data_IF_758572140721
#
_entry.id   IF_758572140721
#
_cell.length_a   1.000
_cell.length_b   1.000
_cell.length_c   1.000
_cell.angle_alpha   90.00
_cell.angle_beta   90.00
_cell.angle_gamma   90.00
#
_symmetry.space_group_name_H-M   'P 1'
#
loop_
_entity.id
_entity.type
_entity.pdbx_description
1 polymer ?
#
# COMPACT_ATOMS: atom_id res chain seq x y z
N UNK A 1 14.76 0.32 23.71
CA UNK A 1 13.43 0.25 23.18
C UNK A 1 13.15 0.59 22.05
N UNK A 2 12.45 -0.28 21.14
CA UNK A 2 12.49 0.11 19.41
C UNK A 2 11.18 0.64 19.27
N UNK A 3 10.58 1.68 19.66
CA UNK A 3 9.27 2.03 18.71
C UNK A 3 8.76 1.67 17.55
N UNK A 4 7.84 0.78 17.04
CA UNK A 4 7.20 0.37 16.41
C UNK A 4 5.59 0.96 15.88
N UNK A 5 5.59 1.81 14.64
CA UNK A 5 4.18 1.76 14.16
C UNK A 5 3.33 0.76 13.55
N UNK A 6 2.59 0.13 13.79
CA UNK A 6 1.63 -0.60 12.80
C UNK A 6 0.01 -0.10 12.78
N UNK A 7 -0.30 -0.07 11.52
CA UNK A 7 -1.73 0.35 11.39
C UNK A 7 -2.71 -0.37 10.08
N UNK A 8 -4.18 -0.29 10.83
CA UNK A 8 -4.78 -0.77 9.78
C UNK A 8 -5.63 0.51 9.33
N UNK A 9 -5.77 0.15 8.12
CA UNK A 9 -7.03 1.21 7.18
C UNK A 9 -7.57 0.42 6.66
N UNK A 10 -9.00 1.27 6.40
CA UNK A 10 -10.17 0.84 5.96
C UNK A 10 -10.38 2.13 4.79
N UNK A 11 -10.46 1.64 3.64
CA UNK A 11 -11.12 3.45 2.45
C UNK A 11 -12.70 3.44 3.17
N UNK A 12 -13.43 4.49 2.06
CA UNK A 12 -14.57 4.58 2.00
C UNK A 12 -15.26 3.53 1.11
N UNK A 13 -16.58 3.03 1.57
CA UNK A 13 -17.45 2.47 0.85
C UNK A 13 -17.92 3.01 -0.54
N UNK A 14 -17.35 2.38 -1.70
CA UNK A 14 -17.53 2.74 -3.11
C UNK A 14 -17.59 1.92 -4.05
N UNK A 15 -18.17 2.22 -5.21
CA UNK A 15 -17.92 0.77 -6.55
C UNK A 15 -16.84 1.19 -6.98
N UNK A 16 -15.81 0.19 -6.71
CA UNK A 16 -14.67 0.04 -6.93
C UNK A 16 -13.89 -0.99 -8.49
N UNK A 17 -13.35 0.23 -9.44
CA UNK A 17 -12.76 -0.77 -10.84
C UNK A 17 -11.72 -0.16 -10.61
N UNK A 18 -10.85 -0.04 -9.62
CA UNK A 18 -9.58 -0.09 -10.08
C UNK A 18 -8.86 -1.26 -10.40
N UNK A 19 -8.46 -1.56 -11.45
CA UNK A 19 -7.21 -2.20 -11.74
C UNK A 19 -6.42 -1.47 -13.28
N UNK A 20 -5.11 -1.72 -12.83
CA UNK A 20 -4.06 -1.33 -13.78
C UNK A 20 -3.24 -2.68 -14.21
N UNK A 21 -3.91 -3.77 -14.21
CA UNK A 21 -3.33 -5.47 -14.01
C UNK A 21 -4.06 -5.64 -15.71
N UNK A 22 -4.35 -6.92 -15.45
CA UNK A 22 -4.42 -7.82 -16.72
C UNK A 22 -6.00 -7.73 -17.51
N UNK A 23 -6.47 -7.24 -18.47
CA UNK A 23 -7.73 -7.68 -19.14
C UNK A 23 -7.37 -8.99 -20.02
N UNK A 24 -8.72 -9.03 -19.47
CA UNK A 24 -9.28 -10.89 -20.37
C UNK A 24 -9.92 -10.62 -21.92
N UNK A 25 -9.38 -10.50 -23.36
CA UNK A 25 -9.86 -9.62 -23.96
C UNK A 25 -10.37 -8.19 -23.79
N UNK A 26 -11.69 -8.11 -24.21
CA UNK A 26 -12.20 -6.74 -23.82
C UNK A 26 -12.73 -6.32 -22.62
N UNK A 27 -12.60 -7.57 -21.26
CA UNK A 27 -12.94 -7.39 -19.66
C UNK A 27 -11.60 -7.10 -19.21
N UNK A 28 -11.82 -5.68 -18.35
CA UNK A 28 -11.06 -5.33 -17.09
C UNK A 28 -11.43 -6.10 -16.14
N UNK A 29 -10.77 -6.99 -15.57
CA UNK A 29 -11.24 -7.61 -14.23
C UNK A 29 -10.32 -7.05 -13.06
N UNK A 30 -11.22 -7.38 -12.16
CA UNK A 30 -9.96 -7.07 -10.68
C UNK A 30 -9.68 -7.85 -10.32
N UNK A 31 -8.54 -7.76 -9.63
CA UNK A 31 -7.74 -9.00 -8.84
C UNK A 31 -8.65 -9.30 -7.96
N UNK A 32 -8.46 -10.70 -7.88
CA UNK A 32 -9.41 -11.24 -6.37
C UNK A 32 -8.19 -12.33 -5.74
N UNK A 33 -8.55 -12.53 -4.27
CA UNK A 33 -8.21 -13.81 -3.94
C UNK A 33 -9.46 -14.72 -3.10
N UNK A 34 -9.07 -15.90 -2.38
CA UNK A 34 -9.93 -16.45 -1.88
C UNK A 34 -9.74 -15.95 -0.12
N UNK A 35 -11.05 -15.43 0.75
CA UNK A 35 -10.42 -15.10 1.87
C UNK A 35 -11.46 -15.77 3.09
N UNK A 36 -11.48 -16.54 3.89
CA UNK A 36 -12.55 -16.67 4.70
C UNK A 36 -13.59 -17.87 4.10
N UNK A 37 -13.19 -17.95 2.97
CA UNK A 37 -13.99 -19.11 2.23
C UNK A 37 -14.58 -18.55 1.32
N UNK A 38 -14.06 -16.87 0.98
CA UNK A 38 -15.12 -15.96 0.26
C UNK A 38 -14.55 -15.12 -1.02
N UNK A 39 -14.62 -15.53 -2.43
CA UNK A 39 -13.89 -14.53 -3.53
C UNK A 39 -14.30 -13.34 -3.11
N UNK A 40 -12.77 -12.89 -2.77
CA UNK A 40 -12.49 -10.88 -2.41
C UNK A 40 -12.18 -10.27 -3.66
N UNK A 41 -12.32 -9.30 -3.86
CA UNK A 41 -11.39 -8.05 -4.78
C UNK A 41 -10.43 -7.52 -3.76
N UNK A 42 -9.75 -7.43 -4.23
CA UNK A 42 -8.49 -6.90 -3.77
C UNK A 42 -7.60 -6.03 -4.92
N UNK A 43 -6.30 -5.27 -3.89
CA UNK A 43 -5.56 -4.39 -4.48
C UNK A 43 -4.15 -4.29 -4.35
N UNK A 44 -3.02 -4.63 -4.82
CA UNK A 44 -1.59 -4.85 -4.17
C UNK A 44 -0.84 -4.01 -3.78
N UNK A 45 -0.16 -4.70 -2.56
CA UNK A 45 0.64 -3.66 -1.51
C UNK A 45 1.62 -2.88 -2.35
N UNK A 46 1.99 -3.04 -3.67
CA UNK A 46 2.78 -2.59 -4.74
C UNK A 46 2.02 -1.13 -5.31
N UNK A 47 0.95 -1.58 -5.57
CA UNK A 47 -0.21 0.01 -6.09
C UNK A 47 -0.22 0.60 -4.61
N UNK A 48 -0.40 0.21 -3.83
CA UNK A 48 -0.05 1.48 -2.83
C UNK A 48 1.12 1.58 -2.18
N UNK A 49 1.97 1.12 -2.44
CA UNK A 49 3.54 1.56 -2.35
C UNK A 49 3.91 2.86 -3.50
N UNK A 50 3.11 2.85 -4.79
CA UNK A 50 3.12 3.43 -5.65
C UNK A 50 2.30 4.48 -4.90
N UNK A 51 1.12 4.34 -5.01
CA UNK A 51 0.61 5.59 -4.95
C UNK A 51 1.00 6.46 -3.56
N UNK A 52 1.71 6.23 -2.51
CA UNK A 52 2.51 7.01 -1.56
C UNK A 52 3.67 7.67 -2.22
N UNK A 53 4.41 6.92 -3.17
CA UNK A 53 5.54 7.13 -3.91
C UNK A 53 5.56 8.69 -4.78
N UNK A 54 3.61 8.78 -5.27
CA UNK A 54 3.15 9.64 -6.14
C UNK A 54 2.70 10.95 -5.39
N UNK A 55 2.64 10.29 -4.49
CA UNK A 55 2.23 11.61 -3.36
C UNK A 55 3.71 12.52 -2.68
N UNK A 56 4.25 11.56 -2.40
CA UNK A 56 5.55 12.62 -2.62
C UNK A 56 6.29 13.08 -3.59
N UNK A 57 6.31 12.61 -4.56
CA UNK A 57 6.30 13.16 -5.88
C UNK A 57 5.72 14.27 -6.29
N UNK A 58 4.64 14.45 -5.60
CA UNK A 58 3.70 15.58 -6.04
C UNK A 58 4.11 16.68 -4.74
N UNK A 59 4.16 16.15 -3.77
CA UNK A 59 4.41 17.18 -2.30
C UNK A 59 5.69 18.36 -2.51
N UNK A 60 6.97 17.16 -2.99
CA UNK A 60 7.96 17.69 -4.13
C UNK A 60 8.09 18.75 -5.06
N UNK A 61 7.22 18.73 -5.74
CA UNK A 61 6.90 18.82 -7.16
C UNK A 61 5.92 20.28 -6.74
N UNK A 62 5.28 20.20 -6.06
CA UNK A 62 4.39 21.60 -5.25
C UNK A 62 5.69 22.30 -4.24
N UNK A 63 6.07 22.01 -3.38
CA UNK A 63 7.23 22.97 -2.61
C UNK A 63 8.60 22.57 -2.94
N UNK A 64 8.68 21.93 -3.65
CA UNK A 64 10.32 21.88 -3.95
C UNK A 64 10.97 21.58 -2.75
N UNK A 65 10.72 20.94 -1.63
CA UNK A 65 11.20 20.42 -0.39
C UNK A 65 11.62 18.91 -0.63
N UNK A 66 12.80 18.97 -0.34
CA UNK A 66 13.80 17.89 -0.51
C UNK A 66 13.80 17.19 0.25
N UNK A 67 13.07 16.65 1.53
CA UNK A 67 12.68 16.11 2.48
C UNK A 67 11.96 15.19 1.49
N UNK A 68 10.85 15.57 0.41
CA UNK A 68 9.88 14.78 0.06
C UNK A 68 10.48 13.67 -1.38
N UNK A 69 12.12 14.16 -1.48
CA UNK A 69 12.13 13.45 -2.88
C UNK A 69 12.48 12.44 -3.34
N UNK A 70 11.94 11.82 -4.07
CA UNK A 70 12.10 10.60 -4.47
C UNK A 70 13.26 9.95 -5.85
N UNK A 71 14.03 8.97 -5.79
CA UNK A 71 14.35 8.59 -6.65
C UNK A 71 13.61 8.08 -8.04
N UNK A 72 12.59 7.11 -7.68
CA UNK A 72 11.84 7.00 -8.80
C UNK A 72 10.99 8.13 -8.67
N UNK A 73 10.08 8.24 -9.99
CA UNK A 73 9.73 9.20 -10.32
C UNK A 73 8.87 8.60 -11.77
N UNK A 74 7.10 8.81 -11.65
CA UNK A 74 6.47 8.77 -12.66
C UNK A 74 6.64 9.74 -13.97
N UNK A 75 7.11 9.74 -14.92
CA UNK A 75 7.06 10.59 -15.89
C UNK A 75 6.20 10.47 -16.88
N UNK A 76 4.73 11.33 -16.29
CA UNK A 76 3.68 11.41 -17.44
C UNK A 76 4.19 11.86 -19.16
N UNK A 77 3.22 10.97 -19.99
CA UNK A 77 3.01 11.70 -21.34
C UNK A 77 1.94 12.01 -22.06
N UNK A 78 1.51 12.45 -23.33
CA UNK A 78 0.19 11.80 -23.71
C UNK A 78 -0.07 10.93 -24.58
N UNK A 79 1.20 9.57 -24.24
CA UNK A 79 0.79 8.45 -24.87
C UNK A 79 0.79 7.22 -23.93
N UNK A 80 1.15 7.82 -22.76
CA UNK A 80 1.07 6.92 -21.67
C UNK A 80 2.37 7.05 -20.58
N UNK A 81 2.45 7.74 -19.84
CA UNK A 81 3.86 7.72 -18.92
C UNK A 81 4.97 6.52 -18.37
N UNK A 82 5.52 6.84 -18.31
CA UNK A 82 6.97 5.86 -17.99
C UNK A 82 7.66 6.02 -16.24
N UNK A 83 8.28 5.23 -15.49
CA UNK A 83 9.31 5.39 -14.87
C UNK A 83 10.13 6.01 -15.10
N UNK A 84 11.19 7.23 -14.74
CA UNK A 84 12.42 7.35 -14.64
C UNK A 84 13.46 7.18 -13.14
N UNK A 85 14.23 6.88 -13.21
CA UNK A 85 15.37 6.88 -11.95
C UNK A 85 15.95 8.59 -12.23
N UNK A 86 16.15 9.02 -10.87
CA UNK A 86 17.15 10.60 -10.72
C UNK A 86 18.64 9.76 -10.96
N UNK A 87 18.74 8.45 -10.27
CA UNK A 87 20.23 8.17 -9.98
C UNK A 87 20.08 6.21 -9.66
N UNK A 88 20.39 6.32 -10.56
CA UNK A 88 20.81 4.68 -10.83
C UNK A 88 21.50 3.76 -9.58
N UNK A 89 22.51 4.73 -8.67
CA UNK A 89 23.43 4.16 -7.71
C UNK A 89 22.52 4.21 -6.47
N UNK A 90 21.39 4.80 -6.62
CA UNK A 90 20.28 4.60 -5.29
C UNK A 90 20.92 5.03 -4.53
N UNK A 91 20.24 5.87 -3.13
CA UNK A 91 20.23 6.18 -2.03
C UNK A 91 19.64 6.67 -1.19
N UNK A 92 19.82 6.11 0.33
CA UNK A 92 18.56 6.12 1.48
C UNK A 92 18.59 7.29 2.26
N UNK A 93 20.31 7.93 2.41
CA UNK A 93 20.48 9.34 2.58
C UNK A 93 19.46 10.51 1.98
N UNK A 94 19.17 10.18 0.46
CA UNK A 94 19.18 11.18 -0.29
C UNK A 94 17.86 11.04 -0.53
N UNK A 95 17.12 9.89 -1.05
CA UNK A 95 16.36 9.43 -1.56
C UNK A 95 14.75 8.99 -0.31
N UNK A 96 13.72 9.51 -0.34
CA UNK A 96 12.83 9.09 0.60
C UNK A 96 12.24 7.42 0.19
N UNK A 97 12.06 7.33 -1.04
CA UNK A 97 11.75 5.67 -1.50
C UNK A 97 12.70 4.82 -1.21
N UNK A 98 13.92 5.24 -1.49
CA UNK A 98 15.03 4.04 -1.10
C UNK A 98 14.97 4.10 0.11
N UNK A 99 14.88 4.78 1.19
CA UNK A 99 14.83 4.30 2.52
C UNK A 99 13.71 3.78 3.16
N UNK A 100 13.01 4.28 2.68
CA UNK A 100 11.27 3.61 3.22
C UNK A 100 11.06 2.13 2.18
N UNK A 101 10.93 1.96 0.62
CA UNK A 101 10.71 0.96 0.40
C UNK A 101 12.02 0.15 0.00
N UNK A 102 13.19 0.70 0.23
CA UNK A 102 14.38 0.00 -0.07
C UNK A 102 14.44 -0.42 -1.80
N UNK A 103 15.77 -0.66 -2.30
CA UNK A 103 16.03 -1.32 -3.81
C UNK A 103 17.04 -2.13 -3.71
N UNK A 104 16.89 -2.86 -5.07
CA UNK A 104 17.65 -4.00 -5.06
C UNK A 104 18.70 -3.79 -6.33
N UNK A 105 20.02 -3.11 -7.06
CA UNK A 105 20.60 -3.37 -7.93
C UNK A 105 21.47 -4.18 -8.04
N UNK A 106 21.27 -4.83 -9.16
CA UNK A 106 21.68 -5.87 -9.92
C UNK A 106 22.35 -6.04 -10.65
N UNK A 107 23.75 -5.82 -10.69
CA UNK A 107 24.78 -5.76 -11.51
C UNK A 107 24.95 -7.31 -12.32
N UNK A 108 24.63 -7.09 -13.74
CA UNK A 108 25.05 -8.48 -14.51
C UNK A 108 26.09 -8.93 -14.19
N UNK A 109 26.91 -10.23 -14.20
CA UNK A 109 28.60 -10.24 -14.51
C UNK A 109 28.94 -9.80 -15.76
N UNK A 110 29.93 -9.09 -15.96
CA UNK A 110 30.70 -8.61 -16.87
C UNK A 110 30.96 -9.69 -17.92
N UNK A 111 30.53 -10.87 -18.07
CA UNK A 111 30.41 -11.66 -18.94
C UNK A 111 29.68 -12.52 -19.42
N UNK A 112 28.43 -11.49 -18.94
CA UNK A 112 27.19 -12.12 -19.91
C UNK A 112 26.76 -10.94 -20.90
N UNK A 113 27.62 -10.11 -21.14
CA UNK A 113 27.02 -8.91 -22.44
C UNK A 113 28.11 -9.76 -23.99
N UNK A 114 27.54 -10.26 -24.50
CA UNK A 114 28.32 -10.84 -25.88
C UNK A 114 29.04 -11.79 -25.79
N UNK A 115 29.06 -13.47 -25.64
CA UNK A 115 29.04 -13.92 -26.79
C UNK A 115 28.22 -15.33 -27.43
N UNK A 116 27.82 -15.08 -27.99
CA UNK A 116 27.17 -15.75 -29.39
C UNK A 116 28.50 -16.76 -29.90
N UNK A 117 29.06 -17.63 -29.76
CA UNK A 117 30.06 -18.25 -30.26
C UNK A 117 29.59 -19.79 -29.69
N UNK A 118 29.48 -20.65 -30.79
CA UNK A 118 29.53 -21.83 -30.87
C UNK A 118 30.56 -22.35 -31.27
N UNK A 119 30.94 -23.70 -29.87
CA UNK A 119 32.72 -23.84 -29.88
C UNK A 119 31.83 -25.24 -29.80
N UNK A 120 31.98 -26.20 -31.28
CA UNK A 120 32.23 -27.23 -31.34
C UNK A 120 33.68 -28.14 -30.49
N UNK A 121 33.50 -28.68 -29.59
CA UNK A 121 34.00 -29.76 -29.06
C UNK A 121 34.13 -29.98 -27.61
N UNK A 122 33.03 -31.13 -27.78
CA UNK A 122 33.13 -31.85 -25.77
C UNK A 122 34.08 -31.97 -25.39
N UNK A 123 34.05 -31.11 -24.27
CA UNK A 123 34.86 -31.53 -22.81
C UNK A 123 34.46 -30.34 -22.38
N UNK A 124 34.00 -31.06 -21.03
CA UNK A 124 33.68 -30.10 -19.56
C UNK A 124 34.52 -29.54 -18.54
N UNK A 125 34.59 -28.27 -18.96
CA UNK A 125 35.38 -27.35 -17.89
C UNK A 125 33.87 -26.67 -16.99
N UNK A 126 33.90 -26.98 -15.90
CA UNK A 126 32.70 -26.30 -15.15
C UNK A 126 33.22 -25.27 -14.48
N UNK A 127 33.38 -23.88 -15.10
CA UNK A 127 33.55 -22.74 -15.08
C UNK A 127 32.70 -21.81 -14.02
N UNK A 128 33.09 -21.67 -13.12
CA UNK A 128 32.20 -21.48 -11.93
C UNK A 128 31.65 -20.11 -12.42
N UNK A 129 30.63 -19.51 -13.01
CA UNK A 129 29.72 -18.36 -13.61
C UNK A 129 30.27 -17.58 -12.24
N UNK A 130 31.03 -16.20 -12.57
CA UNK A 130 31.35 -15.09 -11.30
C UNK A 130 29.70 -14.75 -11.10
N UNK A 131 29.57 -14.82 -9.60
CA UNK A 131 28.04 -14.30 -8.93
C UNK A 131 28.30 -12.93 -8.97
N UNK A 132 27.04 -12.46 -9.70
CA UNK A 132 26.87 -10.77 -9.87
C UNK A 132 26.67 -10.46 -9.20
N UNK A 133 27.12 -9.36 -8.21
CA UNK A 133 27.34 -8.45 -7.10
C UNK A 133 26.09 -7.55 -7.11
N UNK A 134 24.83 -8.33 -6.23
CA UNK A 134 24.03 -7.35 -5.59
C UNK A 134 23.99 -6.06 -4.44
N UNK A 135 23.82 -5.16 -4.67
CA UNK A 135 23.86 -3.65 -3.57
C UNK A 135 22.17 -3.91 -3.43
N UNK A 136 21.83 -4.36 -2.34
CA UNK A 136 20.58 -4.79 -1.78
C UNK A 136 20.00 -3.93 -0.46
N UNK A 137 18.94 -3.22 -0.30
CA UNK A 137 18.64 -2.95 1.22
C UNK A 137 17.11 -2.84 1.13
N UNK A 138 16.70 -3.73 2.25
CA UNK A 138 15.41 -4.04 2.89
C UNK A 138 14.59 -2.91 2.85
N UNK A 139 13.66 -2.34 2.57
CA UNK A 139 12.53 -1.04 2.87
C UNK A 139 12.36 -1.35 4.37
N UNK A 140 12.34 -0.10 5.33
CA UNK A 140 11.79 0.04 6.57
C UNK A 140 10.14 -0.53 6.49
N UNK A 141 9.10 -0.01 5.71
CA UNK A 141 7.94 -0.32 5.61
C UNK A 141 7.24 -1.41 5.18
N UNK A 142 6.16 -2.34 5.47
CA UNK A 142 5.91 -3.48 5.34
C UNK A 142 4.35 -2.83 4.83
N UNK A 143 3.74 -3.37 3.75
CA UNK A 143 2.22 -2.80 3.45
C UNK A 143 1.99 -4.42 2.95
N UNK A 144 0.50 -4.60 3.78
CA UNK A 144 -0.17 -5.82 3.29
C UNK A 144 -1.12 -5.91 2.09
N UNK A 145 -1.49 -6.71 0.98
CA UNK A 145 -2.54 -6.82 0.03
C UNK A 145 -3.77 -5.79 1.02
N UNK A 146 -4.31 -4.86 -0.16
CA UNK A 146 -6.02 -4.42 0.25
C UNK A 146 -6.89 -5.88 -0.05
N UNK A 147 -7.56 -5.67 1.01
CA UNK A 147 -9.08 -6.71 0.82
C UNK A 147 -9.73 -6.38 0.78
N UNK A 148 -11.03 -6.35 -0.06
CA UNK A 148 -12.82 -5.83 0.15
C UNK A 148 -12.89 -6.45 1.36
N UNK A 149 -13.81 -5.94 2.39
CA UNK A 149 -14.88 -6.44 3.26
C UNK A 149 -16.10 -6.66 2.99
N UNK A 150 -16.33 -6.69 1.59
CA UNK A 150 -17.63 -7.45 1.14
C UNK A 150 -16.79 -8.37 0.14
N UNK A 151 -17.71 -9.13 0.00
CA UNK A 151 -17.54 -10.70 -0.77
C UNK A 151 -17.42 -10.28 -2.20
N UNK A 152 -16.76 -10.49 -2.99
CA UNK A 152 -17.00 -9.85 -4.85
C UNK A 152 -18.03 -11.30 -4.99
N UNK A 153 -19.09 -10.50 -5.65
CA UNK A 153 -20.08 -11.29 -6.41
C UNK A 153 -20.72 -11.72 -7.93
N UNK A 154 -19.18 -11.50 -8.76
CA UNK A 154 -19.18 -11.59 -9.90
C UNK A 154 -19.77 -10.14 -10.73
N UNK A 155 -19.98 -8.96 -10.29
CA UNK A 155 -20.83 -8.05 -11.42
C UNK A 155 -19.92 -7.64 -12.18
N UNK A 156 -20.40 -7.32 -13.40
CA UNK A 156 -19.92 -6.62 -14.63
C UNK A 156 -20.72 -5.62 -15.18
N UNK A 157 -20.15 -4.90 -15.49
CA UNK A 157 -20.37 -3.77 -16.65
C UNK A 157 -20.84 -3.71 -18.08
N UNK A 158 -21.24 -3.69 -18.53
CA UNK A 158 -21.17 -3.88 -20.24
C UNK A 158 -21.11 -2.02 -20.87
N UNK A 159 -20.18 -1.79 -21.62
CA UNK A 159 -20.42 -0.46 -22.13
C UNK A 159 -19.70 -0.09 -23.12
N UNK A 160 -19.91 1.06 -24.10
CA UNK A 160 -19.45 1.52 -25.04
C UNK A 160 -19.11 2.45 -25.07
N UNK A 161 -17.26 2.66 -26.29
CA UNK A 161 -17.22 3.83 -26.57
C UNK A 161 -18.16 4.50 -27.98
N UNK A 162 -18.41 5.49 -27.80
CA UNK A 162 -18.75 6.77 -29.07
C UNK A 162 -17.64 6.56 -30.11
N UNK A 163 -18.11 6.71 -31.25
CA UNK A 163 -17.18 6.89 -32.88
C UNK A 163 -17.39 5.64 -33.29
N UNK A 164 -16.23 5.58 -34.10
CA UNK A 164 -15.55 4.73 -35.01
C UNK A 164 -15.72 3.24 -33.82
N UNK A 165 -16.06 2.36 -34.65
CA UNK A 165 -16.50 1.17 -34.32
C UNK A 165 -14.91 0.09 -34.88
N UNK A 166 -14.31 -0.40 -33.81
CA UNK A 166 -13.31 -0.81 -33.63
C UNK A 166 -13.33 -1.91 -32.51
N UNK A 167 -12.35 -3.39 -31.99
CA UNK A 167 -12.19 -3.92 -31.65
C UNK A 167 -12.31 -4.14 -29.95
N UNK A 168 -12.43 -2.46 -29.71
CA UNK A 168 -11.99 -2.00 -28.27
C UNK A 168 -13.73 -1.15 -28.02
N UNK A 169 -14.10 -1.20 -28.88
CA UNK A 169 -15.40 -0.12 -28.58
C UNK A 169 -16.99 -0.98 -28.11
N UNK A 170 -16.47 -1.85 -27.69
CA UNK A 170 -17.46 -2.65 -26.80
C UNK A 170 -16.52 -3.28 -25.60
N UNK A 171 -16.80 -3.31 -24.42
CA UNK A 171 -16.02 -3.53 -23.47
C UNK A 171 -16.79 -3.82 -21.96
N UNK A 172 -15.97 -4.34 -21.30
CA UNK A 172 -16.48 -4.82 -20.37
C UNK A 172 -15.87 -4.64 -18.95
N UNK A 173 -16.58 -4.24 -17.49
CA UNK A 173 -15.76 -4.21 -16.94
C UNK A 173 -16.33 -4.51 -14.98
N UNK A 174 -15.21 -5.15 -14.41
CA UNK A 174 -15.65 -5.67 -13.15
C UNK A 174 -15.67 -4.70 -12.33
N UNK A 175 -16.88 -4.78 -11.63
CA UNK A 175 -17.17 -3.53 -10.69
C UNK A 175 -17.68 -4.04 -9.06
N UNK A 176 -16.91 -3.29 -8.32
CA UNK A 176 -17.63 -4.00 -6.90
C UNK A 176 -17.64 -3.12 -5.84
N UNK A 177 -18.92 -2.86 -5.39
CA UNK A 177 -19.31 -1.97 -3.98
C UNK A 177 -18.71 -2.78 -3.04
N UNK A 178 -17.90 -2.20 -2.30
CA UNK A 178 -16.90 -2.34 -1.35
C UNK A 178 -16.43 -1.21 -0.64
N UNK A 179 -15.66 -1.54 0.89
CA UNK A 179 -14.63 -0.90 1.49
C UNK A 179 -13.68 -1.90 1.60
N UNK A 180 -12.07 -1.31 1.19
CA UNK A 180 -11.14 -1.70 1.00
C UNK A 180 -10.49 -1.45 2.72
N UNK A 181 -9.90 -2.71 3.03
CA UNK A 181 -8.57 -2.93 4.30
C UNK A 181 -7.46 -3.14 3.97
N UNK A 182 -6.16 -2.98 4.48
CA UNK A 182 -4.70 -2.72 3.89
C UNK A 182 -4.48 -2.20 5.51
N UNK A 183 -2.76 -3.03 6.08
CA UNK A 183 -2.51 -2.54 7.29
C UNK A 183 -0.89 -2.25 6.51
N UNK A 184 0.01 -1.87 7.51
CA UNK A 184 1.09 -1.33 7.36
C UNK A 184 1.85 -1.75 8.74
N UNK A 185 3.21 -1.42 8.54
CA UNK A 185 4.37 -1.61 9.93
C UNK A 185 4.93 -0.60 9.55
N UNK A 186 5.67 0.01 10.26
CA UNK A 186 7.50 0.91 10.00
C UNK A 186 7.72 1.14 11.32
N UNK A 187 9.25 0.98 11.34
CA UNK A 187 9.74 1.89 12.13
C UNK A 187 10.47 2.10 12.24
N UNK A 188 10.81 3.57 12.72
CA UNK A 188 11.44 4.74 12.28
C UNK A 188 13.00 4.89 12.49
N UNK A 189 13.08 3.83 13.90
CA UNK A 189 14.86 3.59 13.53
C UNK A 189 15.18 2.63 12.63
N UNK A 190 14.42 2.40 11.64
CA UNK A 190 15.28 1.49 11.37
C UNK A 190 15.08 2.17 9.03
N UNK A 191 14.76 3.43 9.09
CA UNK A 191 14.90 4.62 8.55
C UNK A 191 16.38 5.24 8.08
N UNK A 192 16.98 5.49 7.53
CA UNK A 192 18.16 6.27 7.38
C UNK A 192 17.99 8.06 7.85
N UNK A 193 16.68 8.31 8.43
CA UNK A 193 16.08 9.44 8.55
C UNK A 193 15.03 9.09 9.33
N UNK A 194 14.86 9.14 10.50
CA UNK A 194 13.63 8.91 11.59
C UNK A 194 11.90 9.68 10.99
N UNK A 195 12.62 10.66 11.07
CA UNK A 195 11.90 11.90 10.91
C UNK A 195 11.12 11.36 9.83
N UNK A 196 11.30 10.98 8.46
CA UNK A 196 10.70 10.38 7.44
C UNK A 196 9.71 9.91 7.47
N UNK A 197 9.39 8.97 9.17
CA UNK A 197 8.19 7.92 9.67
C UNK A 197 6.86 9.50 9.26
N UNK A 198 6.75 10.35 9.82
CA UNK A 198 6.00 11.36 9.74
C UNK A 198 5.19 11.76 8.11
N UNK A 199 6.35 11.84 7.63
CA UNK A 199 5.53 12.05 6.19
C UNK A 199 5.21 10.76 5.37
N UNK A 200 5.67 9.70 6.23
CA UNK A 200 4.78 8.28 5.85
C UNK A 200 3.57 8.34 6.13
N UNK A 201 2.90 8.74 7.35
CA UNK A 201 1.81 9.18 8.34
C UNK A 201 0.74 9.73 7.58
N UNK A 202 1.79 11.31 6.95
CA UNK A 202 0.83 12.25 6.16
C UNK A 202 0.83 11.23 4.65
N UNK A 203 1.71 10.51 4.45
CA UNK A 203 0.98 9.68 2.69
C UNK A 203 0.03 9.15 2.89
N UNK A 204 -0.32 8.41 3.95
CA UNK A 204 -1.24 7.28 4.07
C UNK A 204 -2.50 7.95 4.32
N UNK A 205 -2.49 8.85 5.34
CA UNK A 205 -3.74 10.07 6.01
C UNK A 205 -4.35 10.75 4.30
N UNK A 206 -3.31 10.60 3.23
CA UNK A 206 -3.47 11.40 2.31
C UNK A 206 -3.70 10.57 0.82
N UNK A 207 -3.69 9.32 0.97
CA UNK A 207 -3.74 8.24 0.01
C UNK A 207 -5.29 8.28 -0.79
N UNK A 208 -5.38 8.36 -2.71
CA UNK A 208 -6.49 8.41 -2.95
C UNK A 208 -6.07 7.50 -4.53
N UNK A 209 -4.46 7.31 -4.98
CA UNK A 209 -4.94 7.22 -6.32
C UNK A 209 -4.33 5.42 -6.70
N UNK A 210 -4.77 4.53 -5.68
CA UNK A 210 -3.82 4.01 -5.47
C UNK A 210 -4.86 2.17 -6.46
N UNK A 211 -4.10 1.47 -7.82
CA UNK A 211 -4.39 0.83 -8.27
C UNK A 211 -4.43 1.65 -10.03
N UNK A 212 -4.24 3.34 -9.94
CA UNK A 212 -4.57 3.29 -11.16
C UNK A 212 -6.05 4.26 -11.37
N UNK A 213 -6.45 5.07 -10.99
CA UNK A 213 -7.86 5.82 -10.66
C UNK A 213 -7.35 5.87 -12.25
N UNK A 214 -8.51 5.47 -13.28
CA UNK A 214 -8.66 5.95 -14.35
C UNK A 214 -9.89 7.17 -14.33
N UNK A 215 -9.67 8.05 -15.73
CA UNK A 215 -10.82 8.91 -15.12
C UNK A 215 -12.29 8.55 -15.01
N UNK A 216 -12.30 7.25 -15.79
CA UNK A 216 -13.80 6.97 -15.93
C UNK A 216 -14.46 5.80 -14.52
N UNK A 217 -13.15 5.72 -13.70
CA UNK A 217 -13.96 4.82 -12.12
C UNK A 217 -12.68 5.67 -11.44
N UNK A 218 -13.54 6.55 -10.46
CA UNK A 218 -13.42 7.36 -9.32
C UNK A 218 -13.28 6.31 -7.91
N UNK A 219 -12.54 5.59 -7.46
CA UNK A 219 -12.85 4.85 -6.49
C UNK A 219 -12.23 5.45 -5.23
N UNK A 220 -12.44 6.36 -4.11
CA UNK A 220 -11.85 7.17 -3.28
C UNK A 220 -11.19 5.86 -2.33
N UNK A 221 -9.77 5.93 -2.49
CA UNK A 221 -9.27 5.20 -1.65
C UNK A 221 -8.19 5.97 -0.77
N UNK A 222 -9.00 7.02 0.34
CA UNK A 222 -8.35 7.33 1.22
C UNK A 222 -9.16 6.82 2.42
N UNK A 223 -8.65 7.10 3.72
CA UNK A 223 -8.84 6.56 4.60
C UNK A 223 -10.06 6.58 5.24
N UNK A 224 -11.61 6.02 5.14
CA UNK A 224 -12.35 6.43 6.02
C UNK A 224 -12.37 6.07 7.59
N UNK A 225 -11.56 5.68 7.81
CA UNK A 225 -11.12 4.69 9.30
C UNK A 225 -10.17 4.54 9.27
N UNK A 226 -9.01 4.78 10.53
CA UNK A 226 -7.56 3.78 10.82
C UNK A 226 -7.58 3.53 12.51
N UNK A 227 -6.80 2.15 12.63
CA UNK A 227 -6.44 1.79 13.62
C UNK A 227 -4.90 2.00 14.09
N UNK A 228 -4.25 2.72 14.89
CA UNK A 228 -3.00 2.68 14.87
C UNK A 228 -2.49 1.95 15.91
N UNK A 229 -1.02 1.60 16.26
CA UNK A 229 -0.46 0.81 17.54
C UNK A 229 0.60 1.31 17.00
N UNK A 230 1.15 2.31 18.31
CA UNK A 230 2.49 2.81 18.75
C UNK A 230 3.26 2.17 20.20
N UNK A 231 4.06 1.16 19.81
CA UNK A 231 4.66 -0.13 20.53
C UNK A 231 5.79 -0.17 20.72
N UNK A 232 6.71 -0.81 21.61
CA UNK A 232 7.71 -1.42 21.59
C UNK A 232 7.82 -3.05 21.34
N UNK A 233 7.03 -3.75 21.05
CA UNK A 233 6.37 -4.80 20.29
C UNK A 233 6.14 -5.16 18.97
N UNK A 234 7.20 -5.68 17.86
CA UNK A 234 7.55 -5.63 16.81
C UNK A 234 6.29 -6.78 16.17
N UNK A 235 5.36 -7.41 16.89
CA UNK A 235 4.32 -7.95 16.98
C UNK A 235 3.46 -6.66 16.50
N UNK A 236 2.30 -6.75 14.94
CA UNK A 236 1.10 -6.01 14.66
C UNK A 236 0.34 -6.38 15.59
N UNK A 237 -0.42 -7.06 15.60
CA UNK A 237 -1.57 -7.61 16.31
C UNK A 237 -2.93 -7.07 16.01
N UNK A 238 -2.51 -6.70 15.35
CA UNK A 238 -3.78 -5.55 14.96
C UNK A 238 -3.92 -5.61 13.12
N UNK A 239 -3.33 -6.74 12.34
CA UNK A 239 -3.95 -7.00 10.73
C UNK A 239 -5.21 -7.12 10.53
N UNK A 240 -5.61 -6.91 9.96
CA UNK A 240 -7.16 -6.92 9.00
C UNK A 240 -8.34 -6.93 10.36
N UNK A 241 -8.43 -6.15 11.42
CA UNK A 241 -9.13 -6.36 12.69
C UNK A 241 -10.29 -5.81 12.24
N UNK A 242 -10.60 -4.85 11.17
CA UNK A 242 -12.22 -4.72 10.74
C UNK A 242 -12.23 -6.18 10.31
N UNK A 243 -13.39 -6.55 11.07
CA UNK A 243 -14.13 -7.50 10.39
C UNK A 243 -15.77 -7.10 9.59
N UNK A 244 -16.29 -8.23 8.70
CA UNK A 244 -17.68 -8.31 8.31
C UNK A 244 -17.62 -6.81 7.37
N UNK A 245 -19.40 -7.29 6.25
CA UNK A 245 -19.72 -6.67 5.67
C UNK A 245 -19.27 -4.99 5.97
N UNK A 246 -19.80 -3.70 4.85
CA UNK A 246 -19.54 -2.43 5.02
C UNK A 246 -20.34 -1.56 5.44
N UNK A 247 -21.77 -2.61 5.67
CA UNK A 247 -22.92 -2.34 6.89
C UNK A 247 -23.06 -3.24 8.05
N UNK A 248 -22.09 -3.72 8.37
CA UNK A 248 -22.30 -4.79 9.60
C UNK A 248 -21.65 -3.72 11.30
N UNK A 249 -22.42 -4.23 11.87
CA UNK A 249 -22.69 -3.37 13.44
C UNK A 249 -21.34 -4.09 14.28
N UNK A 250 -20.47 -4.89 13.68
CA UNK A 250 -19.66 -5.37 14.48
C UNK A 250 -18.29 -5.42 14.45
N UNK A 251 -17.94 -4.50 13.09
CA UNK A 251 -16.37 -4.91 13.02
C UNK A 251 -15.34 -4.67 13.76
N UNK A 252 -15.54 -4.29 14.69
CA UNK A 252 -14.74 -4.22 16.03
C UNK A 252 -14.36 -5.16 17.31
N UNK A 253 -15.65 -6.33 16.80
CA UNK A 253 -15.44 -7.50 18.00
C UNK A 253 -13.95 -8.01 18.68
N UNK A 254 -13.61 -8.39 17.12
CA UNK A 254 -12.31 -8.97 17.50
C UNK A 254 -11.07 -8.34 18.63
N UNK A 255 -11.32 -6.93 18.21
CA UNK A 255 -10.30 -5.71 18.69
C UNK A 255 -10.57 -5.39 19.91
N UNK A 256 -12.04 -5.30 20.26
CA UNK A 256 -13.03 -5.36 21.39
C UNK A 256 -12.01 -6.32 22.51
N UNK A 257 -12.75 -7.88 22.01
CA UNK A 257 -11.99 -9.35 22.53
C UNK A 257 -10.75 -9.08 23.06
N UNK A 258 -9.86 -8.97 22.29
CA UNK A 258 -7.95 -8.76 22.47
C UNK A 258 -7.41 -7.84 23.12
N UNK A 259 -8.39 -6.56 23.06
CA UNK A 259 -8.10 -5.71 24.17
C UNK A 259 -8.59 -5.94 25.75
N UNK A 260 -9.58 -6.71 25.93
CA UNK A 260 -10.38 -6.90 27.47
C UNK A 260 -9.43 -8.37 27.56
N UNK A 261 -8.78 -9.32 26.54
CA UNK A 261 -8.27 -10.25 26.87
C UNK A 261 -6.77 -10.10 27.59
N UNK A 262 -6.72 -8.55 27.62
CA UNK A 262 -4.71 -8.02 27.92
C UNK A 262 -4.06 -8.21 26.93
N UNK A 263 -4.06 -8.90 25.89
CA UNK A 263 -3.37 -9.05 24.00
C UNK A 263 -2.70 -8.04 23.67
N UNK A 264 -3.73 -7.10 24.00
CA UNK A 264 -3.18 -5.45 23.32
C UNK A 264 -3.46 -4.41 24.57
N UNK A 265 -2.81 -3.84 24.79
CA UNK A 265 -2.81 -2.42 25.73
C UNK A 265 -3.41 -1.12 24.92
N UNK A 266 -4.46 -1.07 25.69
CA UNK A 266 -5.50 0.13 24.77
C UNK A 266 -4.74 1.43 24.49
N UNK A 267 -3.69 1.40 25.71
CA UNK A 267 -2.80 3.13 25.48
C UNK A 267 -1.68 2.74 24.43
N UNK A 268 -1.64 2.14 23.88
CA UNK A 268 -0.93 1.77 22.70
C UNK A 268 -1.70 2.16 21.74
N UNK A 269 -3.37 2.34 21.03
CA UNK A 269 -4.37 2.45 20.47
C UNK A 269 -4.37 3.57 20.03
N UNK A 270 -4.43 4.30 18.61
CA UNK A 270 -5.38 5.18 18.76
C UNK A 270 -6.51 4.77 17.09
N UNK A 271 -7.77 5.01 17.46
CA UNK A 271 -8.13 4.61 16.45
C UNK A 271 -9.55 6.64 16.08
N UNK A 272 -9.28 6.00 14.85
CA UNK A 272 -9.35 7.35 13.90
C UNK A 272 -10.81 7.01 13.46
N UNK A 273 -11.64 8.18 12.46
CA UNK A 273 -12.72 8.29 11.52
C UNK A 273 -14.03 7.62 11.89
N UNK A 274 -14.44 7.12 10.98
CA UNK A 274 -16.12 6.82 10.41
C UNK A 274 -16.04 5.60 12.01
N UNK A 275 -15.36 4.84 12.23
CA UNK A 275 -15.03 4.19 13.41
C UNK A 275 -15.17 4.29 14.95
N UNK A 276 -14.85 5.64 14.88
CA UNK A 276 -15.47 6.13 16.86
C UNK A 276 -16.48 6.64 16.71
N UNK A 277 -17.09 6.61 15.88
CA UNK A 277 -18.90 6.17 15.76
C UNK A 277 -19.71 4.76 16.52
N UNK A 278 -19.10 3.84 16.17
CA UNK A 278 -19.36 2.81 16.32
C UNK A 278 -19.19 2.51 18.06
N UNK A 279 -20.36 1.22 18.36
CA UNK A 279 -20.25 1.06 19.99
C UNK A 279 -19.32 0.08 20.36
N UNK A 280 -18.53 -0.74 19.83
CA UNK A 280 -17.32 -0.97 20.15
C UNK A 280 -16.25 -0.01 20.32
N UNK A 281 -15.74 0.76 19.37
CA UNK A 281 -15.00 2.12 19.56
C UNK A 281 -15.25 2.93 21.20
N UNK A 282 -16.94 3.01 21.31
CA UNK A 282 -16.93 3.78 22.48
C UNK A 282 -16.46 3.06 24.21
N UNK A 283 -16.75 1.31 23.92
CA UNK A 283 -16.44 0.58 24.69
C UNK A 283 -14.93 0.28 24.96
N UNK A 284 -14.12 0.70 23.90
CA UNK A 284 -12.47 0.37 24.04
C UNK A 284 -12.20 1.81 24.69
N UNK A 285 -12.92 3.15 24.63
CA UNK A 285 -12.32 4.23 25.72
C UNK A 285 -12.26 3.65 26.91
N UNK A 286 -12.70 2.44 27.30
CA UNK A 286 -12.50 2.50 28.74
C UNK A 286 -11.19 1.50 29.30
N UNK A 287 -10.52 1.09 28.68
CA UNK A 287 -9.29 0.02 28.08
C UNK A 287 -8.07 1.38 27.89
N UNK A 288 -8.58 2.51 27.29
CA UNK A 288 -7.54 3.61 27.55
C UNK A 288 -6.97 4.07 26.00
N UNK A 289 -7.93 3.06 25.26
CA UNK A 289 -7.69 3.13 23.40
C UNK A 289 -8.25 4.77 22.88
N UNK A 290 -7.50 5.76 22.56
CA UNK A 290 -7.34 6.89 22.12
C UNK A 290 -8.03 6.82 20.79
N UNK A 291 -9.80 7.88 20.81
CA UNK A 291 -10.80 7.51 19.91
C UNK A 291 -10.94 8.67 19.13
N UNK A 292 -10.80 8.96 18.11
CA UNK A 292 -10.65 10.24 17.59
C UNK A 292 -12.04 10.19 16.14
N UNK A 293 -12.83 11.20 16.07
CA UNK A 293 -13.65 11.22 14.93
C UNK A 293 -13.18 11.48 13.63
N UNK A 294 -12.14 12.09 13.46
CA UNK A 294 -10.95 12.19 12.28
C UNK A 294 -10.10 11.33 11.94
N UNK A 295 -10.18 10.97 10.78
CA UNK A 295 -8.92 10.09 10.49
C UNK A 295 -7.43 10.96 10.52
N UNK A 296 -7.09 11.99 9.97
CA UNK A 296 -6.60 13.13 9.98
C UNK A 296 -5.71 13.34 11.36
N UNK A 297 -6.86 13.49 12.03
CA UNK A 297 -6.81 14.17 13.83
C UNK A 297 -5.94 12.48 14.61
N UNK A 298 -6.18 11.58 14.18
CA UNK A 298 -5.72 10.38 14.38
C UNK A 298 -4.18 9.98 14.08
N UNK A 299 -3.61 10.36 12.84
CA UNK A 299 -2.37 10.36 12.61
C UNK A 299 -1.60 11.27 13.06
N UNK A 300 -1.93 12.37 13.47
CA UNK A 300 -1.31 13.83 13.89
C UNK A 300 -0.93 13.22 15.19
N UNK A 301 -1.92 12.81 16.16
CA UNK A 301 -1.88 12.58 17.61
C UNK A 301 -0.48 10.90 17.69
N UNK A 302 -0.62 10.02 16.78
CA UNK A 302 0.73 9.24 16.10
C UNK A 302 1.99 9.72 16.09
N UNK A 303 1.94 10.84 15.00
CA UNK A 303 2.85 11.71 14.61
C UNK A 303 3.39 12.38 16.06
N UNK A 304 3.11 12.43 16.97
CA UNK A 304 3.31 13.66 18.26
C UNK A 304 3.67 12.80 18.83
N UNK A 305 3.66 11.35 19.24
CA UNK A 305 4.57 10.03 19.94
C UNK A 305 5.25 9.96 18.94
N UNK A 306 5.70 10.24 17.84
CA UNK A 306 7.48 9.22 17.33
C UNK A 306 8.65 10.14 18.00
N UNK A 307 8.43 11.37 18.56
CA UNK A 307 9.48 12.05 18.38
C UNK A 307 9.61 12.41 20.27
N UNK A 308 8.56 11.84 21.09
CA UNK A 308 8.53 11.64 22.56
C UNK A 308 9.63 10.74 23.27
#
# INVERSE_FOLDING_TARGET
MTLHIHGTVVTHYGVAANNRGETEGNLTTLQKLLWKGETHSSVSAEAIRFAIRAYFQEQYELTGDERFLTNRYWVATPEGGDHAWRNQSFSEADYLDDDLFGYMDAKAPASELHSDEETADGQSAKKTKPKGKARARRGAMEISRAISLDPFIGETTFNARGGHKDKTSLYATEIHATSYQFSFSLTPSYLAVPERSKLVLDAIASLNAVGGNQSRYLFDFSPSSVLLRLTDDPAPRILFIFEGASDSPDKLAKLLHTVEAGDLDGKELILGGEAAGWEQAQALRKYGVAVFPGVKEAFQQAQGRLLS
#
